data_IF_081380009399
#
_entry.id   IF_081380009399
#
_cell.length_a   1.000
_cell.length_b   1.000
_cell.length_c   1.000
_cell.angle_alpha   90.00
_cell.angle_beta   90.00
_cell.angle_gamma   90.00
#
_symmetry.space_group_name_H-M   'P 1'
#
loop_
_entity.id
_entity.type
_entity.pdbx_description
1 polymer ?
#
# COMPACT_ATOMS: atom_id res chain seq x y z
N UNK A 1 -9.46 18.92 1.50
CA UNK A 1 -9.03 17.66 2.99
C UNK A 1 -8.20 18.01 3.37
N UNK A 2 -8.22 18.53 5.11
CA UNK A 2 -7.06 18.48 5.88
C UNK A 2 -7.00 16.88 6.24
N UNK A 3 -6.20 15.97 6.23
CA UNK A 3 -6.14 14.85 6.87
C UNK A 3 -5.37 14.98 8.22
N UNK A 4 -5.59 15.35 8.78
CA UNK A 4 -5.11 15.33 9.94
C UNK A 4 -4.95 13.83 10.81
N UNK A 5 -4.09 13.36 10.65
CA UNK A 5 -3.83 12.02 11.50
C UNK A 5 -3.23 12.34 13.45
N UNK A 6 -4.27 12.63 13.81
CA UNK A 6 -4.00 12.71 15.16
C UNK A 6 -3.99 11.22 16.47
N UNK A 7 -3.19 10.66 15.76
CA UNK A 7 -2.88 9.06 17.05
C UNK A 7 -1.88 9.33 18.00
N UNK A 8 -0.89 10.22 17.24
CA UNK A 8 0.17 10.82 18.58
C UNK A 8 0.70 11.79 18.52
N UNK A 9 0.91 12.71 19.30
CA UNK A 9 1.81 14.04 19.21
C UNK A 9 2.54 14.45 17.62
N UNK A 10 2.82 13.43 17.08
CA UNK A 10 3.56 13.18 16.04
C UNK A 10 2.65 13.87 15.16
N UNK A 11 2.68 15.52 15.09
CA UNK A 11 1.70 15.86 13.58
C UNK A 11 2.27 16.28 12.64
N UNK A 12 2.82 15.37 11.28
CA UNK A 12 3.01 15.95 10.12
C UNK A 12 1.86 16.16 9.47
N UNK A 13 1.34 17.16 9.06
CA UNK A 13 0.41 17.85 8.27
C UNK A 13 0.86 17.59 6.77
N UNK A 14 -0.20 17.65 5.61
CA UNK A 14 0.05 17.67 4.49
C UNK A 14 -0.58 18.56 3.57
N UNK A 15 -0.32 19.30 3.38
CA UNK A 15 -1.22 20.51 2.38
C UNK A 15 -1.52 19.69 0.60
N UNK A 16 -3.10 19.30 1.14
CA UNK A 16 -3.68 18.74 -0.36
C UNK A 16 -3.97 19.69 -1.37
N UNK A 17 -3.90 20.08 -2.17
CA UNK A 17 -4.22 21.14 -3.09
C UNK A 17 -5.60 20.40 -4.05
N UNK A 18 -7.02 20.66 -3.79
CA UNK A 18 -7.79 20.56 -4.29
C UNK A 18 -7.71 21.06 -5.77
N UNK A 19 -8.32 19.48 -6.90
CA UNK A 19 -7.51 19.74 -8.56
C UNK A 19 -8.68 20.47 -8.76
N UNK A 20 -8.24 21.80 -10.20
CA UNK A 20 -8.37 22.19 -10.60
C UNK A 20 -9.61 22.04 -11.59
N UNK A 21 -10.80 22.46 -12.03
CA UNK A 21 -11.86 21.82 -12.09
C UNK A 21 -12.61 22.56 -13.73
N UNK A 22 -11.25 23.40 -14.14
CA UNK A 22 -11.14 24.44 -15.19
C UNK A 22 -11.34 24.02 -16.24
N UNK A 23 -11.16 22.74 -16.88
CA UNK A 23 -10.91 21.22 -17.98
C UNK A 23 -11.92 20.60 -17.81
N UNK A 24 -12.70 20.75 -16.67
CA UNK A 24 -13.87 19.61 -16.80
C UNK A 24 -14.95 19.67 -17.52
N UNK A 25 -15.17 20.64 -18.52
CA UNK A 25 -16.61 20.58 -19.41
C UNK A 25 -15.74 20.42 -20.50
N UNK A 26 -14.43 20.79 -20.54
CA UNK A 26 -13.76 20.26 -22.28
C UNK A 26 -13.29 18.82 -22.00
N UNK A 27 -13.11 18.26 -20.97
CA UNK A 27 -12.56 16.90 -20.98
C UNK A 27 -13.83 15.80 -21.21
N UNK A 28 -15.12 16.13 -20.30
CA UNK A 28 -16.19 15.70 -20.62
C UNK A 28 -16.72 15.56 -22.21
N UNK A 29 -16.93 16.99 -22.53
CA UNK A 29 -16.77 16.79 -24.06
C UNK A 29 -15.86 16.20 -25.41
N UNK A 30 -14.76 16.23 -24.89
CA UNK A 30 -13.81 15.13 -25.46
C UNK A 30 -14.05 13.89 -25.70
N UNK A 31 -14.20 13.22 -23.80
CA UNK A 31 -14.73 11.96 -23.78
C UNK A 31 -16.18 11.37 -24.56
N UNK A 32 -16.91 12.25 -24.62
CA UNK A 32 -18.78 11.90 -25.46
C UNK A 32 -18.17 12.30 -26.68
N UNK A 33 -17.33 12.70 -27.05
CA UNK A 33 -17.30 12.77 -28.75
C UNK A 33 -16.04 11.60 -29.57
N UNK A 34 -15.67 11.04 -28.38
CA UNK A 34 -14.94 9.90 -29.12
C UNK A 34 -15.74 9.21 -29.53
N UNK A 35 -14.94 7.94 -30.47
CA UNK A 35 -15.80 7.37 -31.35
C UNK A 35 -16.53 6.06 -30.80
N UNK A 36 -17.35 6.35 -29.91
CA UNK A 36 -17.96 5.41 -28.97
C UNK A 36 -19.76 5.87 -28.48
N UNK A 37 -20.51 4.97 -28.31
CA UNK A 37 -21.71 5.15 -27.19
C UNK A 37 -21.32 6.53 -26.03
N UNK A 38 -21.94 6.92 -25.86
CA UNK A 38 -21.47 7.94 -24.51
C UNK A 38 -22.05 7.25 -23.44
N UNK A 39 -20.49 7.18 -22.28
CA UNK A 39 -21.15 6.36 -21.17
C UNK A 39 -20.60 4.73 -20.92
N UNK A 40 -20.19 4.23 -22.48
CA UNK A 40 -20.30 2.86 -22.61
C UNK A 40 -18.96 2.37 -21.80
N UNK A 41 -17.75 3.29 -22.15
CA UNK A 41 -16.53 2.88 -21.00
C UNK A 41 -16.85 2.92 -19.43
N UNK A 42 -17.83 3.61 -19.33
CA UNK A 42 -17.94 3.91 -17.53
C UNK A 42 -17.35 4.30 -16.81
N UNK A 43 -16.51 3.45 -16.09
CA UNK A 43 -15.61 3.67 -15.06
C UNK A 43 -14.36 4.20 -15.36
N UNK A 44 -14.15 3.90 -16.64
CA UNK A 44 -12.71 4.75 -17.55
C UNK A 44 -12.78 5.80 -17.96
N UNK A 45 -14.62 6.47 -18.11
CA UNK A 45 -14.51 7.46 -18.42
C UNK A 45 -13.74 8.49 -17.52
N UNK A 46 -14.83 8.60 -15.84
CA UNK A 46 -14.13 8.94 -14.91
C UNK A 46 -13.39 8.93 -14.65
N UNK A 47 -12.13 7.88 -14.52
CA UNK A 47 -11.01 7.71 -14.54
C UNK A 47 -10.18 8.67 -15.36
N UNK A 48 -10.66 8.90 -16.55
CA UNK A 48 -9.88 9.50 -17.72
C UNK A 48 -9.81 11.23 -17.40
N UNK A 49 -11.24 11.11 -17.00
CA UNK A 49 -11.52 12.80 -16.40
C UNK A 49 -10.41 13.21 -15.47
N UNK A 50 -10.71 12.42 -14.55
CA UNK A 50 -10.28 12.84 -13.24
C UNK A 50 -8.29 12.64 -13.62
N UNK A 51 -7.92 11.70 -14.02
CA UNK A 51 -6.61 11.81 -14.67
C UNK A 51 -6.28 13.42 -15.59
N UNK A 52 -7.11 13.52 -16.26
CA UNK A 52 -7.21 14.89 -17.14
C UNK A 52 -7.09 16.15 -16.08
N UNK A 53 -8.04 16.31 -15.36
CA UNK A 53 -8.14 17.24 -14.13
C UNK A 53 -7.21 17.48 -13.24
N UNK A 54 -6.25 16.37 -12.66
CA UNK A 54 -5.09 16.48 -12.26
C UNK A 54 -4.05 16.91 -12.28
N UNK A 55 -3.78 16.24 -14.25
CA UNK A 55 -2.77 16.70 -15.07
C UNK A 55 -3.21 17.91 -15.90
N UNK A 56 -3.98 18.64 -15.38
CA UNK A 56 -4.17 20.21 -16.37
C UNK A 56 -4.33 19.94 -17.84
N UNK A 57 -4.87 18.43 -18.38
CA UNK A 57 -4.80 18.60 -19.97
C UNK A 57 -5.44 17.41 -20.60
N UNK A 58 -5.97 18.13 -21.75
CA UNK A 58 -7.01 16.71 -22.61
C UNK A 58 -6.52 15.75 -23.05
N UNK A 59 -5.35 15.77 -23.19
CA UNK A 59 -4.12 14.44 -23.18
C UNK A 59 -3.54 14.20 -22.46
N UNK A 60 -3.97 13.30 -20.90
CA UNK A 60 -3.53 12.61 -19.87
C UNK A 60 -2.57 11.66 -20.56
N UNK A 61 -0.93 11.51 -20.16
CA UNK A 61 -0.26 10.27 -20.05
C UNK A 61 0.41 9.80 -19.28
N UNK A 62 0.10 8.48 -18.58
CA UNK A 62 0.77 7.93 -17.70
C UNK A 62 2.10 7.68 -18.00
N UNK A 63 2.98 8.48 -17.61
CA UNK A 63 4.95 8.38 -17.49
C UNK A 63 5.62 7.51 -16.64
N UNK A 64 6.28 6.64 -17.11
CA UNK A 64 7.20 6.00 -16.23
C UNK A 64 6.44 5.23 -14.39
N UNK A 65 5.38 4.66 -15.01
CA UNK A 65 4.38 4.33 -13.92
C UNK A 65 5.19 3.44 -13.24
N UNK A 66 4.99 3.07 -11.69
CA UNK A 66 6.05 2.47 -10.60
C UNK A 66 4.67 1.86 -10.06
N UNK A 67 5.32 0.62 -9.48
CA UNK A 67 4.59 -0.34 -8.12
C UNK A 67 5.44 0.10 -7.03
N UNK A 68 5.30 0.71 -5.96
CA UNK A 68 6.16 0.83 -4.75
C UNK A 68 5.83 -0.05 -3.64
N UNK A 69 6.40 -1.45 -3.43
CA UNK A 69 6.26 -2.73 -2.97
C UNK A 69 6.86 -1.99 -1.40
N UNK A 70 6.18 -2.21 -0.22
CA UNK A 70 7.16 -1.87 1.08
C UNK A 70 6.95 -3.27 1.70
N UNK A 71 8.03 -3.90 2.27
CA UNK A 71 8.35 -4.96 3.12
C UNK A 71 8.50 -4.83 4.96
N UNK A 72 7.72 -5.32 5.17
CA UNK A 72 8.18 -5.91 6.67
C UNK A 72 7.83 -6.43 7.20
N UNK A 73 8.00 -7.25 8.53
CA UNK A 73 7.39 -8.28 9.79
C UNK A 73 6.84 -7.71 10.21
N UNK A 74 5.58 -8.66 10.86
CA UNK A 74 4.81 -7.72 11.33
C UNK A 74 4.90 -8.85 13.32
N UNK A 75 5.19 -8.41 14.25
CA UNK A 75 5.35 -9.14 15.59
C UNK A 75 4.02 -10.32 15.99
N UNK A 76 2.39 -9.48 15.68
CA UNK A 76 1.57 -10.89 15.65
C UNK A 76 1.18 -11.89 14.85
N UNK A 77 2.43 -12.07 14.23
CA UNK A 77 2.29 -13.39 13.50
C UNK A 77 2.51 -14.76 14.51
N UNK A 78 3.25 -13.85 15.52
CA UNK A 78 3.80 -15.14 17.08
C UNK A 78 2.39 -15.38 17.43
N UNK A 79 1.56 -15.31 17.32
CA UNK A 79 -0.40 -15.17 17.82
C UNK A 79 -0.48 -16.47 17.03
N UNK A 80 -0.27 -16.81 15.64
CA UNK A 80 -0.62 -17.73 15.00
C UNK A 80 -1.82 -17.59 14.08
N UNK A 81 -1.49 -16.35 13.95
CA UNK A 81 -2.85 -15.20 12.74
C UNK A 81 -2.62 -15.40 11.39
N UNK A 82 -1.80 -16.57 11.00
CA UNK A 82 -1.15 -16.52 9.74
C UNK A 82 -1.41 -17.75 9.20
N UNK A 83 -1.39 -18.70 8.24
CA UNK A 83 -1.09 -19.98 7.53
C UNK A 83 0.23 -19.99 7.51
N UNK A 84 0.50 -19.17 6.70
CA UNK A 84 2.31 -19.09 6.03
C UNK A 84 3.34 -18.28 8.06
N UNK A 85 4.54 -19.16 7.10
CA UNK A 85 5.77 -18.65 8.39
C UNK A 85 6.26 -17.48 7.91
N UNK A 86 6.78 -16.84 9.14
CA UNK A 86 7.40 -15.46 8.75
C UNK A 86 8.15 -15.20 8.07
N UNK A 87 9.05 -16.35 7.98
CA UNK A 87 10.29 -16.71 6.53
C UNK A 87 10.04 -16.49 5.21
N UNK A 88 8.77 -16.66 5.25
CA UNK A 88 8.14 -16.27 4.10
C UNK A 88 8.62 -14.91 3.36
N UNK A 89 8.44 -13.90 4.42
CA UNK A 89 8.31 -12.44 4.08
C UNK A 89 9.84 -12.27 3.23
N UNK A 90 11.00 -12.74 3.72
CA UNK A 90 12.49 -12.87 3.66
C UNK A 90 12.38 -13.50 1.81
N UNK A 91 11.94 -14.89 2.00
CA UNK A 91 12.07 -15.81 0.78
C UNK A 91 11.07 -14.78 -0.51
N UNK A 92 10.02 -13.79 -0.44
CA UNK A 92 9.41 -13.24 -1.44
C UNK A 92 10.00 -12.27 -1.56
N UNK A 93 11.28 -11.39 -0.65
CA UNK A 93 12.44 -10.33 -1.31
C UNK A 93 13.11 -10.93 -2.62
N UNK A 94 13.35 -12.32 -2.55
CA UNK A 94 14.39 -12.56 -3.41
C UNK A 94 13.47 -13.25 -4.78
N UNK A 95 12.19 -13.77 -4.51
CA UNK A 95 11.22 -13.72 -5.68
C UNK A 95 10.76 -12.50 -6.38
N UNK A 96 10.26 -11.53 -5.59
CA UNK A 96 10.62 -10.05 -5.95
C UNK A 96 11.31 -9.42 -7.25
N UNK A 97 12.74 -9.36 -6.48
CA UNK A 97 14.08 -9.29 -7.81
C UNK A 97 13.92 -10.25 -8.79
N UNK A 98 13.77 -11.65 -8.42
CA UNK A 98 14.01 -12.94 -9.61
C UNK A 98 12.88 -12.66 -10.39
N UNK A 99 11.82 -11.65 -10.54
CA UNK A 99 10.35 -11.52 -11.12
C UNK A 99 9.39 -12.44 -10.94
N UNK A 100 9.63 -13.11 -10.06
CA UNK A 100 8.73 -13.88 -9.94
C UNK A 100 7.61 -14.17 -9.48
N UNK A 101 7.22 -13.03 -8.58
CA UNK A 101 6.17 -12.92 -7.90
C UNK A 101 4.71 -12.17 -9.15
N UNK A 102 3.78 -12.85 -8.72
CA UNK A 102 2.08 -11.97 -9.60
C UNK A 102 2.10 -10.54 -9.54
N UNK A 103 2.70 -9.95 -8.97
CA UNK A 103 3.23 -8.27 -9.32
C UNK A 103 4.34 -8.13 -10.86
N UNK A 104 5.27 -8.44 -10.56
CA UNK A 104 6.09 -8.85 -11.17
C UNK A 104 5.34 -9.10 -12.78
N UNK A 105 4.83 -10.12 -13.17
CA UNK A 105 4.14 -10.53 -14.33
C UNK A 105 3.17 -9.62 -14.76
N UNK A 106 2.36 -9.16 -14.19
CA UNK A 106 1.55 -7.93 -14.06
C UNK A 106 2.25 -6.63 -14.75
N UNK A 107 3.07 -6.27 -13.63
CA UNK A 107 4.37 -5.16 -14.20
C UNK A 107 4.49 -4.78 -15.50
N UNK A 108 5.22 -6.13 -15.32
CA UNK A 108 5.45 -6.38 -17.18
C UNK A 108 4.91 -6.56 -18.38
N UNK A 109 3.67 -7.23 -18.16
CA UNK A 109 3.37 -6.78 -18.75
C UNK A 109 2.09 -5.26 -19.40
N UNK A 110 2.21 -4.48 -18.34
CA UNK A 110 1.59 -3.10 -18.16
C UNK A 110 2.69 -2.08 -18.22
N UNK A 111 4.04 -2.58 -18.71
CA UNK A 111 5.50 -1.65 -18.48
C UNK A 111 5.18 -0.93 -17.05
N UNK A 112 4.94 -1.33 -16.26
CA UNK A 112 5.70 -0.52 -14.64
C UNK A 112 6.27 -1.22 -13.54
N UNK A 113 6.99 0.05 -13.56
CA UNK A 113 8.55 -0.40 -12.77
C UNK A 113 7.70 -0.94 -11.60
N UNK A 114 9.15 -1.53 -11.03
CA UNK A 114 9.37 -1.82 -9.25
C UNK A 114 10.29 -1.41 -8.74
N UNK A 115 9.31 -0.53 -7.57
CA UNK A 115 10.43 -0.60 -6.25
C UNK A 115 10.32 -1.43 -4.96
N UNK A 116 11.03 -1.81 -5.04
CA UNK A 116 11.14 -3.13 -3.79
C UNK A 116 11.74 -2.36 -2.26
N UNK A 117 10.97 -1.96 -1.30
CA UNK A 117 11.67 -1.26 -0.52
C UNK A 117 11.87 -2.10 0.93
N UNK A 118 12.50 -2.67 1.68
CA UNK A 118 12.75 -3.14 3.05
C UNK A 118 12.55 -2.06 4.05
N UNK A 119 11.34 -2.24 4.53
CA UNK A 119 11.23 -1.35 5.66
C UNK A 119 11.49 -1.84 7.40
N UNK A 120 11.78 -3.28 7.16
CA UNK A 120 11.80 -3.86 8.53
C UNK A 120 11.10 -5.32 7.87
N UNK A 121 11.72 -6.12 7.20
CA UNK A 121 12.18 -7.65 6.92
C UNK A 121 12.48 -7.81 7.95
N UNK A 122 12.57 -9.38 8.95
CA UNK A 122 13.29 -9.75 9.73
C UNK A 122 14.07 -10.88 9.43
N UNK A 123 15.25 -10.22 8.20
CA UNK A 123 16.29 -11.31 7.77
C UNK A 123 17.36 -9.95 7.73
N UNK A 124 18.98 -10.46 7.79
CA UNK A 124 19.71 -9.02 6.97
C UNK A 124 19.80 -9.84 5.62
N UNK A 125 20.14 -8.71 5.10
CA UNK A 125 20.39 -8.49 3.26
C UNK A 125 21.40 -7.99 3.02
N UNK A 126 22.34 -8.80 2.34
CA UNK A 126 23.54 -7.71 1.49
C UNK A 126 23.18 -7.10 0.89
N UNK A 127 23.44 -5.77 0.25
CA UNK A 127 23.55 -4.97 -0.68
C UNK A 127 23.34 -5.75 -2.04
N UNK A 128 22.02 -5.28 -2.55
CA UNK A 128 21.53 -6.29 -3.45
C UNK A 128 20.92 -5.22 -4.50
N UNK A 129 20.87 -5.14 -5.88
CA UNK A 129 20.39 -4.77 -7.22
C UNK A 129 18.74 -4.68 -6.63
N UNK A 130 17.71 -3.97 -6.82
CA UNK A 130 16.46 -4.15 -6.77
C UNK A 130 15.80 -4.05 -5.38
N UNK A 131 16.93 -3.94 -4.17
CA UNK A 131 16.51 -3.61 -2.97
C UNK A 131 16.94 -2.21 -2.73
N UNK A 132 15.93 -1.85 -2.20
CA UNK A 132 16.38 -0.28 -1.45
C UNK A 132 15.83 -0.71 -0.04
N UNK A 133 17.21 -0.90 0.95
CA UNK A 133 17.50 -0.69 2.34
C UNK A 133 16.86 0.17 2.85
N UNK A 134 15.53 0.54 3.42
CA UNK A 134 15.28 1.30 4.43
C UNK A 134 14.60 0.92 6.01
N UNK A 135 15.36 -0.19 6.26
CA UNK A 135 14.95 -1.24 7.51
C UNK A 135 15.04 -0.03 8.42
N UNK A 136 14.35 -0.10 9.19
CA UNK A 136 13.81 0.95 10.63
C UNK A 136 14.20 -0.41 12.01
N UNK A 137 13.53 -1.45 11.79
CA UNK A 137 13.87 -2.20 12.36
C UNK A 137 13.41 -3.70 11.72
N UNK A 138 13.64 -5.24 12.62
CA UNK A 138 13.43 -6.26 12.45
C UNK A 138 11.88 -6.60 12.75
N UNK A 139 11.24 -6.28 12.08
CA UNK A 139 9.94 -6.42 12.58
C UNK A 139 9.31 -5.19 13.32
N UNK A 140 7.95 -5.59 13.44
CA UNK A 140 7.25 -4.57 14.60
C UNK A 140 7.47 -5.46 15.78
N UNK A 141 6.88 -4.66 16.98
CA UNK A 141 6.22 -5.41 18.25
C UNK A 141 5.20 -5.86 17.71
N UNK A 142 4.77 -6.99 19.23
CA UNK A 142 3.58 -7.66 18.59
C UNK A 142 2.32 -6.70 19.93
N UNK A 143 1.49 -6.55 18.84
CA UNK A 143 0.62 -5.22 19.38
C UNK A 143 -0.62 -5.52 20.03
N UNK A 144 -0.83 -6.98 20.43
CA UNK A 144 -1.38 -7.72 21.87
C UNK A 144 -0.63 -7.66 22.61
N UNK A 145 0.51 -6.94 22.93
CA UNK A 145 0.73 -6.60 24.21
C UNK A 145 1.39 -5.65 24.42
N UNK A 146 1.94 -4.34 23.01
CA UNK A 146 2.85 -2.95 23.47
C UNK A 146 2.63 -2.91 22.24
N UNK A 147 2.69 -1.49 21.92
CA UNK A 147 2.40 -0.26 20.46
C UNK A 147 3.46 -1.17 19.77
N UNK A 148 2.93 -1.57 18.48
CA UNK A 148 3.83 -1.76 17.04
C UNK A 148 5.02 -1.60 17.11
N UNK A 149 4.92 0.08 17.63
CA UNK A 149 6.54 0.96 17.25
C UNK A 149 6.03 2.00 17.99
N UNK A 150 7.62 2.65 18.03
CA UNK A 150 7.53 3.47 19.06
C UNK A 150 7.13 5.50 18.06
N UNK A 151 6.82 6.43 18.34
CA UNK A 151 7.03 7.25 17.88
C UNK A 151 7.84 7.41 16.88
N UNK A 152 9.19 7.53 17.14
CA UNK A 152 10.22 7.91 15.82
C UNK A 152 10.28 6.75 14.85
N UNK A 153 10.01 5.94 15.10
CA UNK A 153 9.81 4.40 14.23
C UNK A 153 8.68 4.80 13.24
N UNK A 154 7.43 5.34 13.93
CA UNK A 154 6.09 5.90 13.12
C UNK A 154 6.20 7.10 12.13
N UNK A 155 7.15 7.63 13.02
CA UNK A 155 8.01 9.06 11.70
C UNK A 155 8.89 8.46 10.76
N UNK A 156 9.55 7.72 11.03
CA UNK A 156 10.28 7.40 10.34
C UNK A 156 9.88 6.61 9.28
N UNK A 157 8.83 5.83 9.58
CA UNK A 157 7.81 5.26 8.26
C UNK A 157 7.10 6.47 7.73
N UNK A 158 6.71 7.03 8.13
CA UNK A 158 6.10 8.06 7.03
C UNK A 158 7.40 8.90 6.36
N UNK A 159 8.90 9.26 6.42
CA UNK A 159 9.68 9.74 5.92
C UNK A 159 10.01 8.84 4.78
N UNK A 160 10.22 8.03 5.17
CA UNK A 160 10.79 6.58 4.16
C UNK A 160 9.47 6.57 3.44
N UNK A 161 8.45 6.40 3.45
CA UNK A 161 7.41 6.53 2.41
C UNK A 161 7.48 8.17 1.26
N UNK A 162 7.39 8.97 2.13
CA UNK A 162 7.94 10.74 1.56
C UNK A 162 9.27 10.51 0.35
N UNK A 163 10.27 9.65 1.14
CA UNK A 163 11.40 9.62 0.10
C UNK A 163 11.42 8.58 -1.23
N UNK A 164 11.03 8.00 -0.93
CA UNK A 164 10.69 6.51 -1.88
C UNK A 164 9.71 7.40 -3.04
N UNK A 165 8.41 7.95 -2.59
CA UNK A 165 7.48 9.06 -3.83
C UNK A 165 8.28 10.12 -4.60
N UNK A 166 9.18 11.06 -3.43
CA UNK A 166 9.73 11.92 -4.28
C UNK A 166 11.02 11.68 -5.34
N UNK A 167 11.60 10.20 -4.78
CA UNK A 167 13.08 9.90 -5.71
C UNK A 167 12.25 9.10 -6.89
N UNK A 168 10.83 8.69 -7.34
CA UNK A 168 10.38 7.98 -8.35
C UNK A 168 9.63 8.89 -8.86
N UNK A 169 9.40 10.37 -8.33
CA UNK A 169 8.81 11.48 -9.05
C UNK A 169 10.22 12.04 -9.73
N UNK A 170 11.14 12.31 -8.77
CA UNK A 170 12.41 12.82 -9.61
C UNK A 170 12.56 11.82 -11.04
N UNK A 171 12.89 10.62 -10.76
CA UNK A 171 12.82 9.47 -12.12
C UNK A 171 11.73 10.10 -13.17
N UNK A 172 10.84 10.91 -12.94
CA UNK A 172 10.31 11.20 -14.03
C UNK A 172 8.84 10.59 -13.98
N UNK A 173 8.21 10.27 -12.95
CA UNK A 173 6.87 8.81 -12.94
C UNK A 173 5.90 10.22 -12.42
N UNK A 174 5.05 9.84 -12.87
CA UNK A 174 4.08 10.63 -12.72
C UNK A 174 2.59 10.12 -12.30
N UNK A 175 3.28 8.50 -12.17
CA UNK A 175 1.40 7.30 -11.40
C UNK A 175 2.00 6.55 -10.86
N UNK A 176 2.01 5.96 -9.32
CA UNK A 176 2.16 5.31 -8.84
C UNK A 176 0.87 4.64 -8.39
N UNK A 177 1.60 2.98 -8.18
CA UNK A 177 0.65 2.12 -6.72
C UNK A 177 1.52 1.74 -6.05
N UNK A 178 0.82 1.47 -4.42
CA UNK A 178 1.14 1.04 -3.73
C UNK A 178 1.37 -0.79 -3.53
N UNK A 179 2.38 -1.12 -2.78
CA UNK A 179 2.03 -2.64 -2.38
C UNK A 179 2.38 -2.86 -1.25
N UNK A 180 2.37 -3.73 -0.41
CA UNK A 180 2.94 -4.17 0.97
C UNK A 180 3.18 -5.69 0.48
N UNK A 181 4.35 -6.39 1.36
CA UNK A 181 4.50 -7.53 1.71
C UNK A 181 5.09 -8.03 2.98
N UNK A 182 4.25 -8.59 4.16
CA UNK A 182 4.71 -9.35 5.13
C UNK A 182 3.58 -10.32 6.00
N UNK A 183 4.12 -11.29 6.25
CA UNK A 183 3.59 -12.16 6.53
C UNK A 183 2.49 -11.81 8.38
N UNK A 184 0.89 -12.18 8.31
CA UNK A 184 0.39 -11.33 8.54
C UNK A 184 -0.48 -10.00 8.64
N UNK A 185 0.02 -9.09 8.04
CA UNK A 185 -0.21 -8.06 6.84
C UNK A 185 -1.60 -7.89 7.59
N UNK A 186 -2.66 -8.79 7.10
CA UNK A 186 -3.94 -8.78 6.99
C UNK A 186 -4.60 -8.78 8.34
N UNK A 187 -3.67 -8.92 9.29
CA UNK A 187 -4.35 -8.60 10.83
C UNK A 187 -4.33 -7.16 10.78
N UNK A 188 -3.17 -6.61 10.52
CA UNK A 188 -3.08 -5.14 10.73
C UNK A 188 -4.46 -4.24 9.79
N UNK A 189 -4.62 -4.87 8.65
CA UNK A 189 -5.51 -4.07 7.37
C UNK A 189 -6.78 -3.98 8.12
N UNK A 190 -6.97 -5.58 8.77
CA UNK A 190 -8.63 -5.59 9.69
C UNK A 190 -8.70 -4.49 10.97
N UNK A 191 -7.88 -4.86 11.75
CA UNK A 191 -8.02 -3.76 12.58
C UNK A 191 -7.76 -2.47 12.08
N UNK A 192 -7.51 -1.69 11.05
CA UNK A 192 -7.48 -0.05 10.31
C UNK A 192 -8.69 -0.52 9.74
N UNK A 193 -9.05 -1.47 8.93
CA UNK A 193 -10.96 -1.51 8.28
C UNK A 193 -11.66 -0.97 9.61
N UNK A 194 -11.50 -1.35 10.65
CA UNK A 194 -12.49 -1.65 11.27
C UNK A 194 -12.31 -0.10 12.43
N UNK A 195 -11.09 0.34 12.44
CA UNK A 195 -10.93 1.76 13.53
C UNK A 195 -11.68 2.51 12.19
N UNK A 196 -11.35 2.86 10.82
CA UNK A 196 -11.63 3.75 10.16
C UNK A 196 -12.77 3.92 9.25
N UNK A 197 -13.45 2.53 9.10
CA UNK A 197 -14.98 2.34 8.87
C UNK A 197 -16.05 2.58 9.85
N UNK A 198 -15.90 1.78 10.71
CA UNK A 198 -16.84 1.25 11.94
C UNK A 198 -17.33 -0.24 11.27
N UNK A 199 -16.92 -0.75 10.85
CA UNK A 199 -17.42 -1.81 9.82
C UNK A 199 -16.68 -3.40 11.16
N UNK A 200 -17.93 -3.89 11.28
CA UNK A 200 -17.59 -5.05 12.56
C UNK A 200 -16.42 -5.53 11.86
N UNK A 201 -15.11 -5.99 13.19
CA UNK A 201 -14.34 -6.70 13.31
C UNK A 201 -14.72 -8.40 12.43
N UNK A 202 -15.76 -8.72 12.86
CA UNK A 202 -16.05 -10.25 12.31
C UNK A 202 -16.08 -10.44 10.95
N UNK A 203 -16.66 -8.98 10.10
CA UNK A 203 -16.40 -8.62 8.91
C UNK A 203 -15.48 -8.30 7.78
N UNK A 204 -14.10 -7.78 8.86
CA UNK A 204 -12.78 -7.23 8.26
C UNK A 204 -11.73 -8.42 8.40
N UNK A 205 -11.92 -9.12 9.49
CA UNK A 205 -11.36 -10.57 8.96
C UNK A 205 -10.84 -11.43 8.34
N UNK A 206 -10.08 -11.79 7.41
CA UNK A 206 -10.70 -13.20 6.47
C UNK A 206 -9.15 -14.18 6.69
N UNK A 207 -9.20 -14.35 5.69
CA UNK A 207 -8.28 -16.32 5.71
C UNK A 207 -6.37 -15.80 5.36
N UNK A 208 -6.55 -14.43 4.83
CA UNK A 208 -4.99 -14.04 4.38
C UNK A 208 -4.68 -15.32 3.66
N UNK A 209 -3.44 -15.83 3.78
CA UNK A 209 -2.63 -16.29 2.97
C UNK A 209 -3.37 -17.96 2.95
N UNK A 210 -4.76 -18.17 3.50
CA UNK A 210 -5.13 -19.94 3.37
C UNK A 210 -5.59 -20.04 4.92
N UNK A 211 -6.02 -19.50 5.80
CA UNK A 211 -6.06 -19.96 7.26
C UNK A 211 -7.59 -20.94 6.90
N UNK A 212 -7.57 -21.99 7.89
CA UNK A 212 -8.44 -22.56 8.07
C UNK A 212 -9.63 -21.89 8.64
N UNK A 213 -11.27 -22.38 8.66
CA UNK A 213 -12.13 -21.87 9.19
C UNK A 213 -11.82 -21.41 10.81
N UNK A 214 -11.05 -22.23 11.40
CA UNK A 214 -10.95 -22.53 12.94
C UNK A 214 -9.70 -21.47 12.92
N UNK A 215 -9.09 -21.37 11.90
CA UNK A 215 -7.54 -20.73 12.11
C UNK A 215 -8.03 -18.68 11.66
N UNK A 216 -9.35 -18.71 11.47
CA UNK A 216 -10.29 -16.93 10.93
C UNK A 216 -10.67 -16.57 12.37
N UNK A 217 -11.36 -17.83 12.93
CA UNK A 217 -11.81 -17.63 14.15
C UNK A 217 -10.82 -17.39 14.87
N UNK A 218 -9.87 -17.97 15.58
CA UNK A 218 -8.52 -17.82 16.10
C UNK A 218 -8.33 -16.53 15.83
N UNK A 219 -7.59 -16.08 14.73
CA UNK A 219 -7.27 -15.15 14.05
C UNK A 219 -8.40 -13.60 14.45
N UNK A 220 -9.65 -14.17 14.69
CA UNK A 220 -10.60 -13.01 15.20
C UNK A 220 -10.67 -12.97 16.40
N UNK A 221 -10.26 -13.72 17.17
CA UNK A 221 -10.60 -14.21 18.76
C UNK A 221 -8.93 -12.92 19.15
N UNK A 222 -8.02 -13.43 18.59
CA UNK A 222 -6.29 -12.59 18.83
C UNK A 222 -6.92 -11.18 18.68
N UNK A 223 -7.22 -10.59 17.27
CA UNK A 223 -7.10 -9.16 17.30
C UNK A 223 -8.23 -8.47 18.28
N UNK A 224 -9.86 -9.23 18.17
CA UNK A 224 -10.23 -8.74 19.48
C UNK A 224 -9.37 -8.14 20.85
N UNK A 225 -8.88 -9.11 20.89
CA UNK A 225 -8.32 -8.48 22.18
C UNK A 225 -6.74 -7.57 21.96
N UNK A 226 -6.84 -7.12 20.98
CA UNK A 226 -6.25 -6.46 20.77
C UNK A 226 -6.73 -5.08 20.64
N UNK A 227 -8.07 -4.65 20.90
CA UNK A 227 -8.70 -3.69 20.69
C UNK A 227 -9.34 -3.17 22.30
N UNK A 228 -9.02 -4.50 22.78
CA UNK A 228 -9.58 -4.09 24.41
C UNK A 228 -8.03 -3.46 25.16
#
# INVERSE_FOLDING_TARGET
>A
FNFQFSIFNCMRSFTIKETDKALSEALIDKINNLTKPKGSLGLLEKTAHQIGLIQQTLSPELRNPQNIIFAADHGIVKEGVSFSAPEVTAQMIFNFIKGGAGVNMFSRQHHFGIKLVDCGVNADFEPMEGLIDRKIRKGTSNYLYEAAMTPEEFDRAIEIGVEIVDMVHDEGSNVVSFGEMGIANTSSSSLWMTYLTGIPLSDCVGAGSGLSREGVEHKYNVLKRCME
#
